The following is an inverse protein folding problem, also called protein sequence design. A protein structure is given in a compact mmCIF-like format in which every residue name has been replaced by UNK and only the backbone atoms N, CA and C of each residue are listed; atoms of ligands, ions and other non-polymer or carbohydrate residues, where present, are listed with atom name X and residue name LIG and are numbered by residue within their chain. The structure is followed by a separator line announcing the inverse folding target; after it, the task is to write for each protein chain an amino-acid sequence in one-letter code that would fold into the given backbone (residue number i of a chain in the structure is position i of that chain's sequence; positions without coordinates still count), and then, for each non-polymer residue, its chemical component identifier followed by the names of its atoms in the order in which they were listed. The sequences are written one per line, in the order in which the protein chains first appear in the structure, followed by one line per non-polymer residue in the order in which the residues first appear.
data_IF_929221377444
#
_entry.id   IF_929221377444
#
_cell.length_a   1.000
_cell.length_b   1.000
_cell.length_c   1.000
_cell.angle_alpha   90.00
_cell.angle_beta   90.00
_cell.angle_gamma   90.00
#
_symmetry.space_group_name_H-M   'P 1'
#
loop_
_entity.id
_entity.type
_entity.pdbx_description
1 polymer ?
#
# COMPACT_ATOMS: atom_id res chain seq x y z
N UNK A 1 -13.73 -20.12 -9.92
CA UNK A 1 -13.68 -19.27 -8.66
C UNK A 1 -11.83 -18.70 -8.87
N UNK A 2 -12.51 -17.27 -8.57
CA UNK A 2 -11.09 -16.59 -8.57
C UNK A 2 -10.66 -16.79 -6.95
N UNK A 3 -9.44 -16.96 -6.73
CA UNK A 3 -8.72 -17.22 -5.53
C UNK A 3 -8.73 -15.82 -4.71
N UNK A 4 -9.71 -15.69 -3.71
CA UNK A 4 -9.69 -14.48 -2.45
C UNK A 4 -8.46 -14.46 -1.77
N UNK A 5 -7.54 -13.01 -2.34
CA UNK A 5 -6.52 -13.10 -0.95
C UNK A 5 -6.93 -13.49 0.59
N UNK A 6 -6.05 -13.40 1.06
CA UNK A 6 -6.15 -14.05 2.80
C UNK A 6 -4.70 -13.32 3.32
N UNK A 7 -4.60 -13.09 4.41
CA UNK A 7 -3.79 -12.55 5.29
C UNK A 7 -3.66 -13.57 6.78
N UNK A 8 -2.44 -14.61 7.37
CA UNK A 8 -1.94 -15.31 8.10
C UNK A 8 -0.72 -14.77 8.58
N UNK A 9 -1.07 -14.97 10.15
CA UNK A 9 0.27 -14.59 11.13
C UNK A 9 0.44 -15.96 11.57
N UNK A 10 1.90 -15.94 11.60
CA UNK A 10 2.21 -17.20 12.84
C UNK A 10 3.34 -15.90 13.44
N UNK A 11 3.47 -16.45 14.64
CA UNK A 11 4.23 -16.51 16.04
C UNK A 11 5.40 -18.02 15.81
N UNK A 12 7.04 -17.18 15.81
CA UNK A 12 8.10 -18.21 15.51
C UNK A 12 8.61 -17.92 16.76
N UNK A 13 9.32 -18.86 17.07
CA UNK A 13 9.98 -19.47 18.36
C UNK A 13 11.74 -18.96 17.58
N UNK A 14 12.43 -18.12 18.07
CA UNK A 14 13.58 -17.14 17.44
C UNK A 14 14.87 -18.64 17.62
N UNK A 15 14.91 -19.58 18.89
CA UNK A 15 15.72 -20.18 18.84
C UNK A 15 15.35 -21.56 18.43
N UNK A 16 14.27 -21.98 18.56
CA UNK A 16 13.74 -23.43 17.70
C UNK A 16 13.74 -23.33 16.28
N UNK A 17 13.11 -22.59 15.84
CA UNK A 17 12.44 -21.91 13.97
C UNK A 17 11.10 -22.68 14.74
N UNK A 18 10.14 -22.78 15.63
CA UNK A 18 8.68 -23.48 15.95
C UNK A 18 7.99 -22.60 15.22
N UNK A 19 7.02 -23.16 14.74
CA UNK A 19 6.04 -22.00 14.31
C UNK A 19 4.76 -22.47 15.17
N UNK A 20 4.00 -21.36 15.73
CA UNK A 20 2.63 -21.46 15.88
C UNK A 20 1.75 -20.45 15.18
N UNK A 21 0.43 -21.02 14.64
CA UNK A 21 -0.27 -20.52 13.82
C UNK A 21 -1.17 -19.37 14.78
N UNK A 22 -0.66 -17.81 14.30
CA UNK A 22 -1.63 -17.00 14.68
C UNK A 22 -2.98 -16.42 14.27
N UNK A 23 -3.57 -15.61 13.56
CA UNK A 23 -4.60 -15.15 13.27
C UNK A 23 -4.43 -15.38 11.28
N UNK A 24 -5.75 -15.87 10.83
CA UNK A 24 -6.07 -15.84 9.36
C UNK A 24 -7.06 -14.62 9.40
N UNK A 25 -7.54 -14.09 8.14
CA UNK A 25 -8.06 -13.15 7.75
C UNK A 25 -8.29 -13.56 6.13
N UNK A 26 -9.32 -13.25 5.81
CA UNK A 26 -10.08 -13.36 4.19
C UNK A 26 -9.70 -11.96 3.99
N UNK A 27 -9.04 -11.31 2.45
CA UNK A 27 -9.93 -10.41 2.09
C UNK A 27 -10.56 -10.18 1.60
N UNK A 28 -11.87 -9.40 2.29
CA UNK A 28 -13.02 -9.03 1.81
C UNK A 28 -13.40 -9.06 0.76
N UNK A 29 -12.76 -8.63 -0.56
CA UNK A 29 -13.07 -8.30 -1.81
C UNK A 29 -11.78 -7.59 -1.95
N UNK A 30 -11.89 -8.21 -4.20
CA UNK A 30 -10.64 -8.51 -4.67
C UNK A 30 -10.49 -9.48 -5.47
N UNK A 31 -9.25 -9.31 -5.97
CA UNK A 31 -8.01 -10.52 -6.43
C UNK A 31 -7.14 -11.58 -5.15
N UNK A 32 -6.29 -11.58 -6.35
CA UNK A 32 -4.99 -11.88 -5.00
C UNK A 32 -4.53 -11.08 -4.43
N UNK A 33 -3.84 -11.55 -3.30
CA UNK A 33 -2.84 -9.88 -2.92
C UNK A 33 -1.63 -9.81 -3.67
N UNK A 34 -1.17 -8.72 -4.25
CA UNK A 34 -0.03 -8.39 -5.57
C UNK A 34 0.66 -7.42 -4.63
N UNK A 35 0.33 -7.21 -3.69
CA UNK A 35 1.45 -6.35 -2.78
C UNK A 35 1.13 -5.92 -1.70
N UNK A 36 2.03 -5.71 -1.06
CA UNK A 36 2.43 -5.90 0.44
C UNK A 36 3.33 -4.61 1.01
N UNK A 37 2.33 -3.66 2.00
CA UNK A 37 3.56 -3.12 2.46
C UNK A 37 3.57 -2.22 3.66
N UNK A 38 4.62 -2.45 4.81
CA UNK A 38 4.29 -2.54 5.97
C UNK A 38 4.84 -0.73 6.09
N UNK A 39 3.82 -0.19 7.29
CA UNK A 39 4.64 1.20 7.84
C UNK A 39 4.70 0.88 9.55
N UNK A 40 6.07 1.11 9.32
CA UNK A 40 6.37 1.50 11.01
C UNK A 40 6.50 3.12 11.43
N UNK A 41 5.53 3.75 12.50
CA UNK A 41 5.39 4.92 12.61
C UNK A 41 6.63 5.21 13.22
N UNK A 42 7.17 6.39 13.24
CA UNK A 42 8.10 6.58 14.06
C UNK A 42 7.92 8.36 14.79
N UNK A 43 6.76 8.14 14.73
CA UNK A 43 6.86 9.78 15.46
C UNK A 43 5.25 9.85 16.21
N UNK A 44 5.60 11.06 17.38
CA UNK A 44 4.81 10.51 18.94
C UNK A 44 2.98 10.75 18.49
N UNK A 45 2.77 11.10 17.31
CA UNK A 45 1.64 11.30 16.50
C UNK A 45 0.54 10.46 16.47
N UNK A 46 1.31 9.32 15.53
CA UNK A 46 0.29 8.19 14.88
C UNK A 46 0.77 7.02 16.07
N UNK A 47 -0.07 6.34 16.14
CA UNK A 47 0.14 5.24 17.18
C UNK A 47 0.18 3.62 17.32
N UNK A 48 -0.06 3.55 16.00
CA UNK A 48 0.01 1.84 16.12
C UNK A 48 0.12 1.69 14.52
N UNK A 49 1.32 0.72 14.40
CA UNK A 49 1.59 -0.02 13.28
C UNK A 49 0.60 -0.27 11.98
N UNK A 50 0.72 0.37 10.77
CA UNK A 50 -0.19 -0.38 9.69
C UNK A 50 0.05 -1.01 8.47
N UNK A 51 -0.72 -2.07 7.98
CA UNK A 51 -0.25 -2.75 6.67
C UNK A 51 -0.97 -2.54 5.94
N UNK A 52 -0.43 -2.07 4.72
CA UNK A 52 -0.99 -1.89 3.39
C UNK A 52 -1.00 -2.78 2.56
N UNK A 53 -2.02 -3.65 2.41
CA UNK A 53 -2.67 -4.29 1.35
C UNK A 53 -2.97 -4.28 -0.27
N UNK A 54 -2.70 -4.65 -1.46
CA UNK A 54 -3.45 -4.29 -2.51
C UNK A 54 -3.54 -5.17 -3.22
N UNK A 55 -5.21 -4.91 -3.49
CA UNK A 55 -5.75 -7.07 -3.76
C UNK A 55 -6.64 -6.26 -4.78
N UNK A 56 -5.70 -6.04 -6.16
CA UNK A 56 -6.87 -6.52 -7.47
C UNK A 56 -6.97 -4.65 -7.41
N UNK A 57 -6.15 -3.78 -7.20
CA UNK A 57 -6.98 -2.51 -7.37
C UNK A 57 -7.57 -1.82 -6.18
N UNK A 58 -7.93 -2.54 -4.80
CA UNK A 58 -8.81 -2.36 -3.70
C UNK A 58 -7.32 -2.28 -3.21
N UNK A 59 -7.34 -1.12 -2.47
CA UNK A 59 -6.19 -0.92 -1.62
C UNK A 59 -6.52 -1.19 -0.12
N UNK A 60 -6.49 -1.74 0.86
CA UNK A 60 -7.06 -2.20 2.14
C UNK A 60 -5.47 -1.63 3.19
N UNK A 61 -6.17 -0.80 4.04
CA UNK A 61 -5.25 -0.42 5.07
C UNK A 61 -5.85 -1.20 6.31
N UNK A 62 -4.86 -1.98 6.80
CA UNK A 62 -5.11 -2.32 8.12
C UNK A 62 -3.81 -1.71 9.58
N UNK A 63 -4.81 -1.68 10.56
CA UNK A 63 -4.05 -1.29 11.60
C UNK A 63 -4.16 -2.78 12.43
N UNK A 64 -2.40 -2.87 12.71
CA UNK A 64 -2.19 -3.63 13.91
C UNK A 64 -2.48 -3.69 15.02
N UNK A 65 -3.37 -4.42 15.73
CA UNK A 65 -4.11 -4.11 17.08
C UNK A 65 -3.33 -4.92 18.26
N UNK A 66 -3.35 -6.01 17.57
CA UNK A 66 -2.14 -6.79 18.73
C UNK A 66 -0.98 -7.69 18.24
N UNK A 67 0.26 -7.13 18.29
CA UNK A 67 1.34 -7.78 17.35
C UNK A 67 1.60 -8.81 18.28
N UNK A 68 1.20 -9.51 18.76
CA UNK A 68 1.45 -10.45 19.61
C UNK A 68 1.22 -11.86 18.86
N UNK A 69 -0.34 -11.62 18.08
CA UNK A 69 -1.20 -12.81 17.87
C UNK A 69 -1.25 -12.45 16.08
N UNK A 70 -0.60 -11.05 16.06
CA UNK A 70 -1.36 -10.47 14.05
C UNK A 70 -2.32 -10.19 14.26
N UNK A 71 -3.20 -10.27 15.25
CA UNK A 71 -4.13 -8.92 15.22
C UNK A 71 -4.54 -7.97 13.96
N UNK A 72 -5.53 -7.99 12.97
CA UNK A 72 -5.66 -6.61 12.29
C UNK A 72 -7.04 -6.51 12.29
N UNK A 73 -7.37 -4.75 11.63
CA UNK A 73 -8.41 -4.52 11.91
C UNK A 73 -8.41 -3.54 10.87
N UNK A 74 -9.58 -3.26 10.01
CA UNK A 74 -9.56 -2.77 8.74
C UNK A 74 -9.50 -1.32 8.96
N UNK A 75 -8.94 -0.42 8.38
CA UNK A 75 -9.01 0.99 8.87
C UNK A 75 -9.96 1.72 7.79
N UNK A 76 -9.37 0.91 6.77
CA UNK A 76 -9.53 1.76 5.62
C UNK A 76 -9.51 1.14 4.11
N UNK A 77 -10.73 1.62 3.24
CA UNK A 77 -10.47 0.60 1.68
C UNK A 77 -10.50 2.02 0.61
N UNK A 78 -9.83 1.83 -0.44
CA UNK A 78 -9.41 2.61 -1.36
C UNK A 78 -9.37 2.10 -2.89
N UNK A 79 -10.44 2.40 -3.63
CA UNK A 79 -10.23 2.00 -5.09
C UNK A 79 -9.63 2.68 -6.27
N UNK A 80 -8.77 1.66 -6.58
CA UNK A 80 -8.12 2.02 -7.48
C UNK A 80 -8.84 2.23 -9.06
N UNK A 81 -9.63 3.24 -9.42
CA UNK A 81 -10.34 3.49 -10.55
C UNK A 81 -9.42 2.68 -11.55
N UNK A 82 -9.76 1.85 -12.66
CA UNK A 82 -9.60 1.46 -13.89
C UNK A 82 -8.89 -0.12 -13.52
N UNK A 83 -9.06 -0.60 -12.80
CA UNK A 83 -8.13 -2.14 -12.29
C UNK A 83 -9.29 -3.24 -12.40
N UNK A 84 -10.25 -3.51 -13.46
CA UNK A 84 -11.30 -5.19 -13.29
C UNK A 84 -10.10 -5.96 -14.08
N UNK A 85 -9.09 -5.80 -15.13
CA UNK A 85 -8.67 -6.84 -15.83
C UNK A 85 -7.11 -7.04 -16.00
N UNK A 86 -6.63 -6.06 -14.82
CA UNK A 86 -4.85 -6.07 -14.64
C UNK A 86 -4.29 -7.37 -14.74
N UNK A 87 -3.44 -7.57 -15.60
CA UNK A 87 -2.60 -9.11 -15.59
C UNK A 87 -1.40 -8.09 -14.90
N UNK A 88 -0.89 -7.21 -14.81
CA UNK A 88 0.40 -6.88 -14.07
C UNK A 88 0.00 -6.69 -12.24
N UNK A 89 0.68 -7.04 -11.73
CA UNK A 89 0.65 -6.57 -9.80
C UNK A 89 1.01 -5.37 -9.68
N UNK A 90 -0.01 -4.50 -9.69
CA UNK A 90 0.32 -3.05 -9.65
C UNK A 90 1.12 -3.00 -7.79
N UNK A 91 2.03 -2.48 -7.67
CA UNK A 91 2.61 -1.98 -6.80
C UNK A 91 1.98 -0.85 -6.02
N UNK A 92 2.24 -0.80 -4.39
CA UNK A 92 1.62 0.14 -3.34
C UNK A 92 2.66 0.38 -2.40
N UNK A 93 2.41 1.40 -1.80
CA UNK A 93 3.70 1.56 -0.74
C UNK A 93 3.55 3.01 0.12
N UNK A 94 3.36 3.23 1.26
CA UNK A 94 2.96 4.11 1.92
C UNK A 94 3.66 5.62 1.35
N UNK A 95 3.46 6.57 1.23
CA UNK A 95 4.34 8.04 1.21
C UNK A 95 3.94 8.85 2.45
N UNK A 96 4.86 9.34 3.38
CA UNK A 96 5.18 10.22 3.99
C UNK A 96 5.00 11.86 3.63
N UNK A 97 5.10 12.04 2.26
CA UNK A 97 5.65 13.08 1.64
C UNK A 97 4.58 14.37 1.40
N UNK A 98 3.83 13.55 0.63
CA UNK A 98 2.17 14.10 0.53
C UNK A 98 1.76 15.23 1.47
N UNK A 99 2.29 15.07 2.84
CA UNK A 99 1.25 15.11 4.36
C UNK A 99 1.48 16.81 4.44
N UNK A 100 1.27 18.08 3.81
CA UNK A 100 1.01 19.05 4.19
C UNK A 100 0.84 19.35 5.49
N UNK A 101 -0.17 18.31 5.70
CA UNK A 101 -0.95 18.17 7.11
C UNK A 101 -0.64 16.56 7.47
N UNK A 102 -0.48 16.83 9.47
CA UNK A 102 -0.39 15.69 9.74
C UNK A 102 -0.62 14.25 9.37
N UNK A 103 -1.03 13.46 7.99
CA UNK A 103 -0.95 12.63 7.33
C UNK A 103 -0.39 11.82 7.05
N UNK A 104 -1.14 10.45 7.04
CA UNK A 104 -0.58 9.32 5.96
C UNK A 104 -0.54 9.11 4.48
N UNK A 105 0.17 9.20 3.16
CA UNK A 105 -0.65 8.75 2.54
C UNK A 105 -0.09 7.60 2.10
N UNK A 106 -0.90 7.20 0.63
CA UNK A 106 -0.41 6.16 0.15
C UNK A 106 0.13 6.21 -1.92
N UNK A 107 0.96 5.91 -2.07
CA UNK A 107 1.21 6.00 -3.96
C UNK A 107 0.34 4.70 -3.91
N UNK A 108 0.31 4.68 -5.26
CA UNK A 108 -0.20 3.17 -6.36
C UNK A 108 0.15 3.99 -7.61
N UNK A 109 0.80 2.55 -8.48
CA UNK A 109 0.65 2.55 -9.87
C UNK A 109 -1.09 2.05 -10.07
N UNK A 110 -1.24 2.81 -11.46
CA UNK A 110 -2.41 2.44 -12.36
C UNK A 110 -1.63 1.58 -13.55
N UNK A 111 -3.11 1.40 -14.17
CA UNK A 111 -3.26 1.00 -15.86
C UNK A 111 -2.99 1.66 -16.63
N UNK A 112 -3.21 2.97 -16.08
CA UNK A 112 -3.24 3.69 -17.11
C UNK A 112 -2.31 4.91 -17.32
N UNK A 113 -1.09 4.26 -16.70
CA UNK A 113 0.19 5.10 -16.76
C UNK A 113 0.27 5.76 -15.50
N UNK A 114 -0.75 6.14 -14.79
CA UNK A 114 -0.98 7.13 -13.92
C UNK A 114 0.04 6.37 -12.42
N UNK A 115 0.28 7.58 -11.36
CA UNK A 115 0.58 7.43 -10.11
C UNK A 115 -0.60 8.14 -9.65
N UNK A 116 -1.23 7.24 -8.18
CA UNK A 116 -2.43 7.50 -7.62
C UNK A 116 -1.90 8.07 -6.05
N UNK A 117 -2.08 9.15 -5.31
CA UNK A 117 -2.52 9.16 -4.27
C UNK A 117 -3.88 9.40 -3.52
N UNK A 118 -3.46 8.64 -2.59
CA UNK A 118 -4.49 8.80 -1.37
C UNK A 118 -4.08 9.20 0.02
N UNK A 119 -5.10 9.87 0.67
CA UNK A 119 -4.33 10.17 2.11
C UNK A 119 -5.48 8.95 3.04
N UNK A 120 -4.85 8.75 3.59
CA UNK A 120 -5.28 7.30 4.61
C UNK A 120 -5.61 7.74 6.10
N UNK A 121 -5.92 8.80 6.25
CA UNK A 121 -6.23 9.74 7.84
C UNK A 121 -8.31 9.23 7.74
N UNK A 122 -8.39 8.69 8.68
CA UNK A 122 -9.92 8.32 8.78
C UNK A 122 -10.52 9.55 8.32
N UNK A 123 -10.77 10.64 8.86
CA UNK A 123 -11.09 12.23 8.02
C UNK A 123 -11.28 12.21 6.44
N UNK A 124 -10.19 11.75 5.82
CA UNK A 124 -9.84 12.17 4.58
C UNK A 124 -10.82 10.94 3.90
N UNK A 125 -12.09 11.60 2.67
CA UNK A 125 -12.46 10.53 2.07
C UNK A 125 -11.37 9.32 1.20
N UNK A 126 -12.15 8.49 0.30
CA UNK A 126 -11.76 7.66 0.28
C UNK A 126 -11.53 8.19 -1.61
N UNK A 127 -11.38 9.41 -1.61
CA UNK A 127 -11.01 9.56 -3.29
C UNK A 127 -9.66 9.78 -3.44
N UNK A 128 -8.88 10.11 -4.70
CA UNK A 128 -7.47 10.19 -4.96
C UNK A 128 -7.21 11.75 -4.43
N UNK A 129 -6.03 12.01 -3.73
CA UNK A 129 -5.26 13.60 -3.22
C UNK A 129 -4.59 13.99 -4.31
N UNK A 130 -3.81 13.34 -4.98
CA UNK A 130 -2.93 13.72 -5.91
C UNK A 130 -2.95 12.86 -7.45
N UNK A 131 -2.57 13.27 -8.37
CA UNK A 131 -1.68 11.92 -9.44
C UNK A 131 -0.98 12.36 -10.23
N UNK A 132 0.22 11.83 -10.54
CA UNK A 132 1.44 12.04 -11.55
C UNK A 132 1.12 11.38 -12.58
N UNK A 133 1.28 11.95 -13.83
CA UNK A 133 1.37 11.69 -15.15
C UNK A 133 2.34 11.62 -15.55
N UNK A 134 2.91 10.35 -16.76
CA UNK A 134 4.00 10.48 -17.34
C UNK A 134 4.45 9.28 -18.00
N UNK A 135 3.73 8.31 -17.19
CA UNK A 135 4.16 6.72 -17.70
C UNK A 135 2.85 6.72 -19.04
N UNK A 136 3.77 5.93 -20.07
CA UNK A 136 2.69 5.43 -21.33
C UNK A 136 2.03 4.30 -21.15
N UNK A 137 2.75 3.17 -20.09
CA UNK A 137 2.11 2.23 -20.09
C UNK A 137 2.30 2.06 -18.29
N UNK A 138 1.33 0.68 -18.26
CA UNK A 138 0.56 0.63 -16.67
C UNK A 138 1.98 0.18 -15.65
N UNK A 139 1.64 1.08 -14.74
CA UNK A 139 2.96 1.46 -13.79
C UNK A 139 3.29 -0.41 -12.57
N UNK A 140 4.08 -0.80 -12.78
CA UNK A 140 4.35 -2.44 -12.09
C UNK A 140 5.38 -1.90 -10.97
N UNK A 141 6.12 -1.40 -11.13
CA UNK A 141 6.44 -0.78 -10.03
C UNK A 141 6.75 0.71 -9.52
N UNK A 142 6.81 0.69 -7.84
CA UNK A 142 6.79 2.46 -7.39
C UNK A 142 7.63 2.20 -5.74
N UNK A 143 8.42 2.85 -5.86
CA UNK A 143 9.11 3.01 -4.42
C UNK A 143 9.58 4.33 -4.24
N UNK A 144 9.42 4.94 -2.60
CA UNK A 144 9.81 5.91 -1.97
C UNK A 144 11.04 6.03 -1.82
N UNK A 145 12.23 6.94 -1.93
CA UNK A 145 13.31 6.45 -1.35
C UNK A 145 13.13 6.78 0.38
N UNK A 146 13.87 6.53 0.93
CA UNK A 146 13.77 5.83 2.91
C UNK A 146 14.05 7.94 3.42
N UNK A 147 15.00 8.37 2.52
CA UNK A 147 14.78 10.25 2.85
C UNK A 147 13.81 10.92 2.31
N UNK A 148 12.67 10.56 2.56
CA UNK A 148 11.25 11.03 1.57
C UNK A 148 11.51 12.01 0.54
N UNK A 149 12.67 12.07 -0.14
CA UNK A 149 12.56 13.47 -1.09
C UNK A 149 12.83 12.46 -2.42
N UNK A 150 12.19 11.43 -3.10
CA UNK A 150 12.20 11.26 -4.33
C UNK A 150 11.34 9.92 -4.13
N UNK A 151 10.68 9.85 -5.21
CA UNK A 151 9.66 8.83 -6.22
C UNK A 151 10.25 8.03 -6.71
N UNK A 152 10.48 6.58 -7.24
CA UNK A 152 10.60 5.93 -8.50
C UNK A 152 9.59 5.07 -8.93
N UNK A 153 9.11 5.57 -10.04
CA UNK A 153 8.17 4.46 -10.73
C UNK A 153 8.48 3.85 -11.83
N UNK A 154 8.46 2.63 -11.91
CA UNK A 154 8.50 2.05 -13.06
C UNK A 154 7.27 1.35 -14.38
N UNK A 155 7.24 1.80 -15.02
CA UNK A 155 6.82 0.58 -16.24
C UNK A 155 6.73 -0.27 -16.71
N UNK A 156 5.68 -0.95 -17.38
CA UNK A 156 5.63 -2.37 -18.41
C UNK A 156 6.50 -2.33 -19.43
N UNK A 157 6.61 -0.61 -19.70
CA UNK A 157 7.59 -0.73 -21.30
C UNK A 157 9.28 -0.53 -20.93
N UNK A 158 9.63 -0.40 -19.55
CA UNK A 158 10.58 -0.52 -19.22
C UNK A 158 11.19 0.72 -18.70
N UNK A 159 10.05 1.75 -18.88
CA UNK A 159 10.85 3.27 -18.53
C UNK A 159 10.43 3.44 -17.27
N UNK A 160 11.79 4.29 -16.78
CA UNK A 160 11.61 4.94 -14.99
C UNK A 160 11.49 6.06 -15.07
N UNK A 161 10.66 6.84 -14.25
CA UNK A 161 10.92 8.05 -13.82
C UNK A 161 11.15 8.11 -12.69
N UNK A 162 11.72 9.11 -12.18
CA UNK A 162 12.10 9.80 -10.93
C UNK A 162 10.97 11.00 -10.65
N UNK A 163 10.46 11.26 -9.60
CA UNK A 163 9.88 12.71 -9.20
C UNK A 163 10.48 13.56 -8.38
N UNK A 164 10.35 14.54 -8.30
CA UNK A 164 10.93 15.22 -7.27
C UNK A 164 10.16 16.28 -6.93
N UNK A 165 10.41 16.71 -5.82
CA UNK A 165 9.39 17.83 -4.94
C UNK A 165 10.14 18.66 -6.07
N UNK A 166 9.48 20.14 -6.61
CA UNK A 166 9.77 21.25 -6.59
C UNK A 166 10.08 22.14 -5.47
N UNK A 167 11.16 22.91 -5.28
CA UNK A 167 10.55 23.77 -4.35
C UNK A 167 9.63 24.86 -4.59
N UNK A 168 8.60 25.05 -3.87
CA UNK A 168 7.87 26.38 -3.86
C UNK A 168 8.36 27.48 -2.97
#
# INVERSE_FOLDING_TARGET
MAKKGSISSYVFDISSGRLSRGRRFYVPEGGPVTCLSFRHWVNRQARDPCLLVNSGGLLLVYGVVNPKDGTLVLKKRLHVCNNKNALTPLKSCFSPIMSFRDGSCVVTGSNDGGLVFFDVTPSHPASPVNRLQGHSAPIGGVAFAADERMLASADTSGVVILWKKGQS
#
